data_IF_463806751738
#
_entry.id   IF_463806751738
#
_cell.length_a   1.000
_cell.length_b   1.000
_cell.length_c   1.000
_cell.angle_alpha   90.00
_cell.angle_beta   90.00
_cell.angle_gamma   90.00
#
_symmetry.space_group_name_H-M   'P 1'
#
loop_
_entity.id
_entity.type
_entity.pdbx_description
1 polymer ?
#
# COMPACT_ATOMS: atom_id res chain seq x y z
N UNK A 1 6.60 -40.26 -66.66
CA UNK A 1 6.57 -38.65 -66.17
C UNK A 1 5.73 -38.36 -64.79
N UNK A 2 6.34 -38.33 -63.74
CA UNK A 2 5.51 -37.05 -63.11
C UNK A 2 5.65 -35.63 -63.37
N UNK A 3 4.11 -35.51 -63.44
CA UNK A 3 3.45 -34.06 -63.85
C UNK A 3 3.40 -33.32 -62.61
N UNK A 4 4.67 -32.79 -61.99
CA UNK A 4 4.86 -31.75 -60.70
C UNK A 4 3.06 -30.82 -61.71
N UNK A 5 2.60 -30.83 -60.42
CA UNK A 5 0.89 -29.52 -60.75
C UNK A 5 1.48 -28.75 -59.59
N UNK A 6 2.06 -27.57 -60.31
CA UNK A 6 2.82 -26.12 -60.26
C UNK A 6 1.57 -25.44 -59.74
N UNK A 7 1.50 -24.68 -58.15
CA UNK A 7 0.73 -24.36 -57.60
C UNK A 7 0.59 -23.24 -57.93
N UNK A 8 -0.85 -22.85 -58.74
CA UNK A 8 -0.95 -21.35 -58.91
C UNK A 8 -0.81 -20.55 -58.06
N UNK A 9 -0.10 -19.47 -59.08
CA UNK A 9 0.45 -18.21 -58.39
C UNK A 9 -0.97 -17.43 -56.88
N UNK A 10 -2.19 -17.73 -57.52
CA UNK A 10 -3.05 -17.40 -56.59
C UNK A 10 -3.32 -18.23 -55.20
N UNK A 11 -2.90 -19.48 -55.39
CA UNK A 11 -2.93 -20.30 -54.07
C UNK A 11 -1.49 -20.50 -53.06
N UNK A 12 -0.21 -19.44 -53.71
CA UNK A 12 0.59 -19.11 -53.05
C UNK A 12 0.95 -18.02 -52.25
N UNK A 13 -0.15 -16.95 -53.10
CA UNK A 13 -0.34 -15.95 -52.75
C UNK A 13 -1.40 -15.82 -51.44
N UNK A 14 -2.55 -16.88 -51.07
CA UNK A 14 -3.44 -17.03 -50.75
C UNK A 14 -3.33 -17.77 -49.06
N UNK A 15 -2.22 -18.32 -49.57
CA UNK A 15 -1.35 -19.30 -48.54
C UNK A 15 -0.52 -18.27 -47.59
N UNK A 16 0.24 -17.88 -48.64
CA UNK A 16 1.28 -16.23 -47.72
C UNK A 16 0.42 -15.15 -46.87
N UNK A 17 -0.64 -15.01 -47.18
CA UNK A 17 -1.81 -14.15 -46.52
C UNK A 17 -1.89 -14.59 -45.28
N UNK A 18 -2.91 -16.06 -45.57
CA UNK A 18 -3.17 -16.52 -44.48
C UNK A 18 -2.44 -17.08 -43.36
N UNK A 19 -1.10 -17.08 -43.34
CA UNK A 19 0.34 -17.28 -42.50
C UNK A 19 0.43 -16.24 -41.95
N UNK A 20 0.44 -14.74 -42.51
CA UNK A 20 0.83 -13.58 -42.46
C UNK A 20 -0.32 -13.13 -41.52
N UNK A 21 -1.33 -13.02 -41.71
CA UNK A 21 -2.69 -13.19 -40.18
C UNK A 21 -2.34 -13.99 -38.82
N UNK A 22 -2.18 -15.10 -39.75
CA UNK A 22 -1.87 -15.87 -38.66
C UNK A 22 -0.55 -15.60 -37.28
N UNK A 23 0.21 -15.09 -37.56
CA UNK A 23 0.99 -14.64 -37.39
C UNK A 23 1.10 -13.24 -36.63
N UNK A 24 -0.11 -12.27 -37.13
CA UNK A 24 -0.19 -11.27 -36.79
C UNK A 24 -1.21 -11.44 -35.81
N UNK A 25 -1.87 -12.43 -35.44
CA UNK A 25 -3.40 -12.85 -34.15
C UNK A 25 -2.14 -13.41 -33.17
N UNK A 26 -0.97 -14.45 -33.67
CA UNK A 26 -0.13 -14.73 -32.08
C UNK A 26 0.61 -14.10 -31.77
N UNK A 27 0.94 -12.98 -32.29
CA UNK A 27 1.92 -11.38 -31.65
C UNK A 27 1.21 -10.85 -30.87
N UNK A 28 -0.22 -10.44 -31.16
CA UNK A 28 -0.92 -9.91 -30.43
C UNK A 28 -1.14 -10.37 -29.41
N UNK A 29 -1.80 -11.95 -29.64
CA UNK A 29 -2.20 -12.40 -27.95
C UNK A 29 -1.20 -12.73 -26.99
N UNK A 30 0.23 -12.66 -28.04
CA UNK A 30 1.16 -12.72 -26.96
C UNK A 30 1.53 -11.29 -25.96
N UNK A 31 1.87 -10.51 -26.89
CA UNK A 31 1.58 -9.01 -26.60
C UNK A 31 1.11 -8.77 -25.26
N UNK A 32 -0.71 -8.89 -25.38
CA UNK A 32 -0.92 -8.56 -24.83
C UNK A 32 -1.80 -9.70 -23.15
N UNK A 33 -1.18 -10.92 -23.84
CA UNK A 33 -0.71 -11.83 -22.34
C UNK A 33 0.15 -11.23 -21.66
N UNK A 34 1.60 -10.97 -22.17
CA UNK A 34 2.90 -10.20 -21.64
C UNK A 34 2.53 -8.99 -21.02
N UNK A 35 1.40 -8.71 -21.28
CA UNK A 35 0.92 -6.54 -20.56
C UNK A 35 0.29 -6.87 -19.25
N UNK A 36 -0.57 -8.07 -19.27
CA UNK A 36 -1.30 -8.70 -18.13
C UNK A 36 0.09 -9.30 -16.95
N UNK A 37 0.70 -9.77 -17.48
CA UNK A 37 1.71 -10.31 -16.20
C UNK A 37 3.19 -9.33 -16.04
N UNK A 38 3.27 -8.37 -16.74
CA UNK A 38 4.31 -6.60 -16.40
C UNK A 38 3.46 -6.96 -15.62
N UNK A 39 2.44 -5.81 -15.46
CA UNK A 39 1.55 -5.36 -14.66
C UNK A 39 1.43 -6.76 -13.25
N UNK A 40 0.76 -7.56 -13.09
CA UNK A 40 0.85 -8.34 -12.24
C UNK A 40 2.38 -8.38 -11.31
N UNK A 41 3.43 -8.50 -11.84
CA UNK A 41 4.62 -8.20 -11.24
C UNK A 41 4.67 -7.17 -10.63
N UNK A 42 4.44 -5.93 -11.46
CA UNK A 42 4.45 -4.70 -10.57
C UNK A 42 3.92 -4.32 -9.54
N UNK A 43 2.70 -5.52 -8.73
CA UNK A 43 1.83 -5.22 -8.02
C UNK A 43 2.71 -6.28 -7.17
N UNK A 44 2.49 -7.42 -7.36
CA UNK A 44 3.21 -8.64 -6.50
C UNK A 44 4.81 -8.50 -6.36
N UNK A 45 5.58 -7.50 -7.13
CA UNK A 45 6.99 -7.54 -7.20
C UNK A 45 7.66 -7.42 -5.26
N UNK A 46 8.62 -7.70 -5.36
CA UNK A 46 9.39 -7.39 -3.79
C UNK A 46 9.66 -6.21 -3.35
N UNK A 47 9.91 -5.14 -4.88
CA UNK A 47 9.80 -3.69 -4.36
C UNK A 47 9.17 -3.06 -3.83
N UNK A 48 7.74 -3.38 -4.44
CA UNK A 48 6.23 -3.23 -4.02
C UNK A 48 6.06 -3.63 -2.60
N UNK A 49 6.37 -4.30 -2.29
CA UNK A 49 6.06 -5.03 -0.83
C UNK A 49 7.23 -4.41 0.11
N UNK A 50 8.62 -4.31 -0.04
CA UNK A 50 9.57 -3.28 0.83
C UNK A 50 8.81 -1.92 0.71
N UNK A 51 8.54 -1.32 -0.60
CA UNK A 51 7.87 0.33 -0.11
C UNK A 51 6.74 -0.40 0.85
N UNK A 52 5.38 -1.19 0.71
CA UNK A 52 4.59 -0.99 1.60
C UNK A 52 5.24 -1.06 2.89
N UNK A 53 6.07 -2.28 3.11
CA UNK A 53 6.54 -2.20 4.72
C UNK A 53 7.47 -0.70 5.00
N UNK A 54 7.83 0.00 4.45
CA UNK A 54 8.58 1.03 4.56
C UNK A 54 7.41 2.02 5.00
N UNK A 55 6.31 2.01 4.51
CA UNK A 55 5.48 3.14 4.61
C UNK A 55 4.68 2.77 6.20
N UNK A 56 4.34 1.19 5.85
CA UNK A 56 3.60 1.14 7.38
C UNK A 56 4.51 1.53 8.79
N UNK A 57 5.96 0.73 8.73
CA UNK A 57 6.88 1.49 9.84
C UNK A 57 7.25 3.14 9.52
N UNK A 58 7.05 4.41 8.82
CA UNK A 58 6.85 5.29 8.92
C UNK A 58 5.66 5.77 9.24
N UNK A 59 4.61 4.65 9.21
CA UNK A 59 2.87 5.28 9.94
C UNK A 59 3.30 5.41 10.77
N UNK A 60 3.75 3.85 11.28
CA UNK A 60 3.87 3.38 13.06
C UNK A 60 4.38 4.60 13.90
N UNK A 61 5.83 4.84 13.17
CA UNK A 61 6.99 5.73 13.88
C UNK A 61 6.31 7.23 14.11
N UNK A 62 5.29 8.00 13.14
CA UNK A 62 4.88 9.04 12.97
C UNK A 62 3.57 9.13 13.85
N UNK A 63 3.00 8.01 14.24
CA UNK A 63 1.76 7.65 15.37
C UNK A 63 2.72 7.80 16.51
N UNK A 64 3.25 7.60 17.26
CA UNK A 64 4.49 7.65 18.19
C UNK A 64 4.81 8.82 18.66
N UNK A 65 5.21 9.38 17.32
CA UNK A 65 5.94 10.89 17.59
C UNK A 65 5.01 11.59 17.90
N UNK A 66 3.78 11.58 17.09
CA UNK A 66 2.10 12.57 17.20
C UNK A 66 1.75 12.11 19.07
N UNK A 67 1.69 10.80 19.30
CA UNK A 67 1.36 10.61 20.78
C UNK A 67 2.29 11.59 21.64
N UNK A 68 3.46 11.20 21.62
CA UNK A 68 4.25 12.03 22.14
C UNK A 68 4.32 13.72 22.43
N UNK A 69 3.95 13.85 21.19
CA UNK A 69 3.60 15.62 20.79
C UNK A 69 2.41 15.91 21.76
N UNK A 70 1.17 15.12 21.60
CA UNK A 70 0.63 14.93 22.21
C UNK A 70 0.25 15.31 24.02
N UNK A 71 1.23 14.58 23.88
CA UNK A 71 1.19 13.88 25.66
C UNK A 71 2.15 15.03 26.39
N UNK A 72 3.20 15.77 25.06
CA UNK A 72 4.12 16.87 25.92
C UNK A 72 3.10 18.01 25.79
N UNK A 73 2.55 18.08 24.80
CA UNK A 73 1.59 19.95 25.06
C UNK A 73 0.48 19.61 26.27
N UNK A 74 -0.03 18.25 26.23
CA UNK A 74 -0.95 18.14 27.48
C UNK A 74 -0.31 18.41 28.68
N UNK A 75 0.80 18.32 29.23
CA UNK A 75 1.87 18.18 30.08
C UNK A 75 1.99 20.18 30.58
N UNK A 76 2.34 20.52 29.08
CA UNK A 76 2.64 22.17 29.00
C UNK A 76 1.42 22.63 29.53
N UNK A 77 0.14 22.70 29.21
CA UNK A 77 -1.13 23.27 29.57
C UNK A 77 -1.15 23.08 30.87
N UNK A 78 -0.84 21.84 31.33
CA UNK A 78 -1.62 21.93 32.84
C UNK A 78 -0.50 22.40 34.01
N UNK A 79 1.22 22.48 33.41
CA UNK A 79 1.75 23.20 34.26
C UNK A 79 2.08 24.73 34.06
N UNK A 80 1.19 25.18 32.81
CA UNK A 80 1.50 26.77 32.58
C UNK A 80 -0.34 27.14 33.38
N UNK A 81 -0.91 26.73 34.40
CA UNK A 81 -1.82 27.60 35.04
C UNK A 81 -3.18 27.61 34.33
N UNK A 82 -3.58 27.12 33.71
CA UNK A 82 -4.73 27.11 32.61
C UNK A 82 -5.28 28.34 32.98
N UNK A 83 -4.91 29.43 31.92
CA UNK A 83 -6.06 30.53 30.91
C UNK A 83 -6.71 29.34 30.13
N UNK A 84 -7.89 29.86 30.21
CA UNK A 84 -8.80 29.12 29.18
C UNK A 84 -8.52 29.05 27.91
N UNK A 85 -7.69 27.88 27.04
CA UNK A 85 -6.98 28.40 25.86
C UNK A 85 -8.05 27.52 25.41
N UNK A 86 -8.85 28.80 24.25
CA UNK A 86 -9.83 28.27 23.65
C UNK A 86 -9.80 27.19 22.76
N UNK A 87 -8.55 27.20 22.42
CA UNK A 87 -7.76 25.74 21.43
C UNK A 87 -6.80 24.89 22.54
N UNK A 88 -7.09 23.67 22.70
CA UNK A 88 -6.70 23.38 23.88
C UNK A 88 -5.51 22.22 22.59
N UNK A 89 -4.36 22.26 22.29
CA UNK A 89 -3.53 22.12 21.22
C UNK A 89 -2.98 20.48 21.66
N UNK A 90 -3.06 19.65 22.89
CA UNK A 90 -3.22 18.12 22.76
C UNK A 90 -4.98 17.93 22.49
N UNK A 91 -5.67 18.69 21.99
CA UNK A 91 -6.73 18.11 20.93
C UNK A 91 -6.31 17.93 19.71
N UNK A 92 -5.72 19.16 19.05
CA UNK A 92 -4.96 19.22 17.73
C UNK A 92 -3.84 18.17 17.44
N UNK A 93 -3.48 18.28 18.40
CA UNK A 93 -1.99 16.57 18.03
C UNK A 93 -3.14 15.47 18.06
N UNK A 94 -4.13 15.24 19.30
CA UNK A 94 -4.83 14.29 18.92
C UNK A 94 -6.22 13.68 17.89
N UNK A 95 -6.01 14.88 17.27
CA UNK A 95 -6.67 14.32 16.07
C UNK A 95 -5.88 13.81 15.08
N UNK A 96 -4.15 14.47 14.74
CA UNK A 96 -3.79 13.64 13.91
C UNK A 96 -3.27 12.62 14.06
N UNK A 97 -3.30 12.28 15.05
CA UNK A 97 -3.33 10.93 15.91
C UNK A 97 -4.02 10.13 15.59
N UNK A 98 -5.16 10.34 15.68
CA UNK A 98 -6.67 9.61 14.95
C UNK A 98 -6.32 9.20 13.42
N UNK A 99 -6.14 10.66 12.73
CA UNK A 99 -6.11 10.61 11.34
C UNK A 99 -4.82 9.23 11.04
N UNK A 100 -3.70 9.19 11.63
CA UNK A 100 -2.49 8.47 11.35
C UNK A 100 -3.00 6.96 12.07
N UNK A 101 -3.95 6.70 12.66
CA UNK A 101 -3.90 5.65 13.31
C UNK A 101 -4.72 4.52 12.59
N UNK A 102 -6.10 5.74 11.88
CA UNK A 102 -7.22 5.08 10.89
C UNK A 102 -6.03 4.86 9.47
N UNK A 103 -5.46 5.51 8.88
CA UNK A 103 -4.66 5.38 7.78
C UNK A 103 -3.81 4.10 8.36
N UNK A 104 -3.36 3.66 9.36
CA UNK A 104 -1.97 2.62 9.73
C UNK A 104 -3.14 1.55 9.75
N UNK A 105 -4.19 1.43 10.52
CA UNK A 105 -4.96 0.24 10.14
C UNK A 105 -5.40 -0.21 8.70
N UNK A 106 -5.40 0.84 8.14
CA UNK A 106 -6.14 0.79 6.54
C UNK A 106 -5.27 0.30 5.80
N UNK A 107 -3.98 0.69 6.18
CA UNK A 107 -2.59 0.31 5.03
C UNK A 107 -2.29 -1.71 6.23
N UNK A 108 -2.46 -1.84 6.74
CA UNK A 108 -2.24 -2.85 7.44
C UNK A 108 -3.18 -3.87 6.97
N UNK A 109 -4.99 -3.61 6.71
CA UNK A 109 -5.62 -4.34 6.33
C UNK A 109 -5.78 -4.37 5.13
N UNK A 110 -5.60 -3.35 4.15
CA UNK A 110 -4.92 -4.12 2.62
C UNK A 110 -3.20 -5.02 2.52
N UNK A 111 -2.80 -4.91 3.51
CA UNK A 111 -1.46 -5.86 3.47
C UNK A 111 -2.22 -7.37 3.60
N UNK A 112 -3.00 -7.62 4.66
CA UNK A 112 -3.48 -8.73 5.05
C UNK A 112 -4.35 -9.19 3.57
N UNK A 113 -5.77 -8.52 3.08
CA UNK A 113 -6.34 -8.52 2.51
C UNK A 113 -5.71 -9.47 0.51
N UNK A 114 -3.92 -8.71 0.71
CA UNK A 114 -3.35 -8.83 -0.07
C UNK A 114 -2.63 -9.98 -0.15
N UNK A 115 -2.99 -10.77 1.17
CA UNK A 115 -2.34 -12.29 1.68
C UNK A 115 -0.81 -12.05 1.56
N UNK A 116 -0.27 -10.41 2.19
CA UNK A 116 0.89 -10.53 2.42
C UNK A 116 1.21 -10.35 3.82
N UNK A 117 2.67 -10.79 4.36
CA UNK A 117 2.65 -11.00 5.52
C UNK A 117 2.95 -9.38 6.35
N UNK A 118 2.67 -8.37 6.92
CA UNK A 118 2.84 -7.51 7.47
C UNK A 118 4.41 -7.34 8.14
N UNK A 119 5.01 -6.65 8.53
CA UNK A 119 6.55 -5.95 8.30
C UNK A 119 6.61 -6.83 10.20
N UNK A 120 7.86 -7.59 10.58
CA UNK A 120 8.09 -8.14 11.66
C UNK A 120 8.26 -7.41 12.82
N UNK A 121 7.40 -7.66 13.73
CA UNK A 121 7.24 -6.75 14.88
C UNK A 121 6.60 -5.49 14.95
N UNK A 122 6.07 -5.21 14.13
CA UNK A 122 4.73 -4.10 13.72
C UNK A 122 3.43 -4.69 14.35
N UNK A 123 2.83 -4.12 15.24
CA UNK A 123 1.17 -4.98 15.31
C UNK A 123 0.25 -4.52 14.41
N UNK A 124 -0.66 -5.63 14.05
CA UNK A 124 -1.44 -5.87 13.08
C UNK A 124 -2.79 -4.91 12.83
N UNK A 125 -2.80 -4.33 14.30
CA UNK A 125 -3.88 -2.75 14.71
C UNK A 125 -3.04 -2.21 15.30
N UNK A 126 -3.51 -1.12 15.24
CA UNK A 126 -3.55 -0.18 16.59
C UNK A 126 -4.50 0.48 17.21
N UNK A 127 -4.77 0.38 18.20
CA UNK A 127 -5.90 0.85 19.50
C UNK A 127 -6.24 2.26 18.82
N UNK A 128 -8.12 2.48 18.30
CA UNK A 128 -8.15 4.13 18.35
C UNK A 128 -8.32 4.34 19.12
N UNK A 129 -7.30 5.70 19.21
CA UNK A 129 -7.91 6.84 20.80
C UNK A 129 -9.07 7.06 20.44
N UNK A 130 -9.65 7.09 21.97
CA UNK A 130 -10.71 8.13 22.61
C UNK A 130 -11.29 9.49 22.40
N UNK A 131 -12.10 9.98 22.05
CA UNK A 131 -12.22 11.60 22.29
C UNK A 131 -11.59 12.30 23.50
N UNK A 132 -11.16 11.86 24.61
CA UNK A 132 -10.94 12.48 25.36
C UNK A 132 -9.75 11.60 26.07
N UNK A 133 -9.13 10.70 25.16
CA UNK A 133 -7.98 9.91 25.43
C UNK A 133 -6.73 11.04 26.55
N UNK A 134 -6.02 9.97 27.35
CA UNK A 134 -4.77 10.17 28.01
C UNK A 134 -3.86 10.00 26.66
N UNK A 135 -3.49 10.95 26.30
CA UNK A 135 -2.16 10.79 25.21
C UNK A 135 -1.09 10.38 25.89
N UNK A 136 -0.57 10.25 27.36
CA UNK A 136 0.73 10.00 27.32
C UNK A 136 0.46 8.47 27.93
N UNK A 137 -0.74 8.13 28.03
CA UNK A 137 -1.01 6.84 28.50
C UNK A 137 -1.38 6.00 27.31
N UNK A 138 -1.53 6.58 26.24
CA UNK A 138 -1.42 6.38 25.10
C UNK A 138 -0.29 6.10 24.22
N UNK A 139 0.54 6.76 24.20
CA UNK A 139 2.06 7.37 23.70
C UNK A 139 2.54 6.01 24.62
N UNK A 140 2.58 5.30 25.68
CA UNK A 140 3.07 4.52 26.65
C UNK A 140 2.11 2.88 25.67
N UNK A 141 1.54 2.69 25.59
CA UNK A 141 0.37 2.06 24.94
C UNK A 141 0.96 1.16 23.65
N UNK A 142 1.11 2.42 22.52
CA UNK A 142 1.38 2.65 21.51
C UNK A 142 3.28 1.80 21.13
N UNK A 143 4.04 1.89 22.31
CA UNK A 143 5.45 2.45 22.53
C UNK A 143 5.58 0.73 22.65
N UNK A 144 4.98 0.24 23.70
CA UNK A 144 4.41 -1.82 24.14
C UNK A 144 4.31 -2.59 22.63
N UNK A 145 3.28 -2.04 21.81
CA UNK A 145 2.82 -2.71 21.17
C UNK A 145 4.19 -3.30 19.68
N UNK A 146 5.33 -2.93 19.90
CA UNK A 146 5.86 -2.91 19.21
C UNK A 146 7.11 -4.10 20.05
N UNK A 147 7.15 -5.37 19.11
CA UNK A 147 7.72 -6.22 19.96
C UNK A 147 8.71 -7.01 19.04
#
# INVERSE_FOLDING_TARGET
MSRYDEPSIGKVFAIGIGLLIALLVLFGAISWTAGWFGKAGEVSGADNVEKQYTQVIDTFNSVQAAANNACAAGKATKEAGDPVMLERPEVAYGATVRSQVVDYNRRQANIFEAKLVGPSGYPRELPTPAANEDWCGYAAKVAELKK
#
